data_IF_585609518183
#
_entry.id   IF_585609518183
#
_cell.length_a   1.000
_cell.length_b   1.000
_cell.length_c   1.000
_cell.angle_alpha   90.00
_cell.angle_beta   90.00
_cell.angle_gamma   90.00
#
_symmetry.space_group_name_H-M   'P 1'
#
loop_
_entity.id
_entity.type
_entity.pdbx_description
1 polymer ?
#
# COMPACT_ATOMS: atom_id res chain seq x y z
N UNK A 1 -10.62 5.30 -1.81
CA UNK A 1 -9.93 6.75 -2.09
C UNK A 1 -8.77 6.00 -1.15
N UNK A 2 -7.27 6.35 -1.92
CA UNK A 2 -5.98 5.62 -1.45
C UNK A 2 -5.96 6.80 -0.31
N UNK A 3 -5.10 6.27 0.63
CA UNK A 3 -4.72 6.60 2.06
C UNK A 3 -3.48 7.79 1.71
N UNK A 4 -3.47 9.05 2.62
CA UNK A 4 -2.83 9.96 2.62
C UNK A 4 -0.93 8.62 2.87
N UNK A 5 -0.16 9.18 2.40
CA UNK A 5 1.48 8.09 3.31
C UNK A 5 2.02 9.62 4.01
N UNK A 6 2.81 9.25 5.33
CA UNK A 6 3.27 10.44 6.18
C UNK A 6 4.59 9.25 6.42
N UNK A 7 5.36 10.30 6.42
CA UNK A 7 6.98 9.59 5.99
C UNK A 7 7.67 10.24 7.28
N UNK A 8 8.41 9.53 8.12
CA UNK A 8 9.14 10.27 9.48
C UNK A 8 10.33 10.02 9.03
N UNK A 9 11.33 11.23 9.16
CA UNK A 9 12.75 11.24 8.70
C UNK A 9 13.58 12.05 9.74
N UNK A 10 14.34 12.10 9.97
CA UNK A 10 15.45 12.36 11.02
C UNK A 10 16.35 11.63 11.32
N UNK A 11 17.82 12.33 11.84
CA UNK A 11 19.15 11.32 12.47
C UNK A 11 18.26 9.77 13.57
N UNK A 12 19.86 8.79 13.36
CA UNK A 12 19.72 7.78 13.92
C UNK A 12 19.17 8.20 15.24
N UNK A 13 18.43 7.37 16.04
CA UNK A 13 18.18 7.74 18.01
C UNK A 13 17.11 8.76 18.00
N UNK A 14 16.77 9.40 17.66
CA UNK A 14 15.93 10.78 17.69
C UNK A 14 14.30 10.58 18.31
N UNK A 15 14.21 8.73 17.80
CA UNK A 15 13.31 8.36 18.43
C UNK A 15 11.67 7.96 17.71
N UNK A 16 12.78 7.69 15.86
CA UNK A 16 11.88 7.64 14.72
C UNK A 16 11.11 6.15 15.14
N UNK A 17 11.67 5.11 15.68
CA UNK A 17 11.10 3.89 15.30
C UNK A 17 9.87 3.60 17.02
N UNK A 18 10.78 4.81 18.03
CA UNK A 18 10.05 4.67 19.30
C UNK A 18 8.11 5.33 18.93
N UNK A 19 8.25 6.41 18.17
CA UNK A 19 7.00 7.11 17.63
C UNK A 19 6.64 5.88 16.72
N UNK A 20 6.67 5.34 15.74
CA UNK A 20 6.42 4.51 14.80
C UNK A 20 5.50 3.57 15.66
N UNK A 21 6.41 2.74 16.59
CA UNK A 21 5.95 1.61 17.70
C UNK A 21 4.46 2.30 18.58
N UNK A 22 4.92 3.36 19.12
CA UNK A 22 3.48 3.71 19.68
C UNK A 22 2.52 4.54 19.38
N UNK A 23 2.48 4.50 17.92
CA UNK A 23 1.24 4.87 16.57
C UNK A 23 0.77 3.51 16.28
N UNK A 24 1.76 2.62 16.36
CA UNK A 24 1.16 1.46 15.41
C UNK A 24 0.59 0.76 16.80
N UNK A 25 0.82 0.82 18.06
CA UNK A 25 0.58 -0.23 19.43
C UNK A 25 -0.89 0.54 19.74
N UNK A 26 -1.81 1.83 18.48
CA UNK A 26 -3.00 2.75 19.04
C UNK A 26 -3.85 2.15 18.53
N UNK A 27 -3.80 1.10 17.35
CA UNK A 27 -4.78 0.55 16.40
C UNK A 27 -5.73 -0.16 16.93
N UNK A 28 -6.66 0.24 17.35
CA UNK A 28 -8.12 -0.71 17.53
C UNK A 28 -8.36 -0.97 16.46
N UNK A 29 -7.75 -1.39 14.93
CA UNK A 29 -7.91 -2.04 14.17
C UNK A 29 -8.17 -3.38 13.83
N UNK A 30 -8.84 -4.02 13.95
CA UNK A 30 -9.10 -5.75 13.13
C UNK A 30 -8.35 -5.93 12.39
N UNK A 31 -6.92 -5.84 12.38
CA UNK A 31 -6.51 -6.54 10.60
C UNK A 31 -6.56 -8.22 11.15
N UNK A 32 -7.21 -8.56 10.50
CA UNK A 32 -7.03 -10.07 10.42
C UNK A 32 -5.50 -10.43 10.30
N UNK A 33 -4.67 -11.51 10.66
CA UNK A 33 -3.37 -12.03 10.16
C UNK A 33 -4.11 -12.84 9.03
N UNK A 34 -3.35 -12.13 8.21
CA UNK A 34 -3.36 -13.30 6.19
C UNK A 34 -1.95 -13.96 6.65
N UNK A 35 -2.18 -15.27 6.31
CA UNK A 35 -1.46 -16.30 6.83
C UNK A 35 -0.40 -15.78 5.73
N UNK A 36 1.03 -15.91 5.59
CA UNK A 36 1.90 -15.70 4.73
C UNK A 36 2.68 -14.25 4.49
N UNK A 37 1.91 -12.83 5.08
CA UNK A 37 2.43 -11.99 5.07
C UNK A 37 3.21 -11.80 6.28
N UNK A 38 4.10 -11.82 6.55
CA UNK A 38 4.96 -10.98 7.29
C UNK A 38 4.96 -8.96 7.88
N UNK A 39 4.22 -8.91 8.76
CA UNK A 39 4.58 -7.17 9.22
C UNK A 39 6.10 -6.87 9.19
N UNK A 40 6.52 -6.07 8.24
CA UNK A 40 7.26 -5.56 8.01
C UNK A 40 7.43 -4.26 8.78
N UNK A 41 8.50 -4.02 10.04
CA UNK A 41 8.68 -2.59 10.83
C UNK A 41 8.54 -1.04 9.94
N UNK A 42 8.52 -1.03 8.49
CA UNK A 42 8.48 -0.19 8.13
C UNK A 42 7.41 0.59 7.24
N UNK A 43 6.44 0.38 7.56
CA UNK A 43 5.15 1.17 7.09
C UNK A 43 3.82 0.30 8.18
N UNK A 44 3.11 1.13 8.84
CA UNK A 44 1.83 1.15 9.65
C UNK A 44 0.70 1.57 8.81
N UNK A 45 -0.61 1.37 9.26
CA UNK A 45 -1.48 2.20 8.96
C UNK A 45 -2.05 2.69 10.60
N UNK A 46 -2.11 3.97 10.24
CA UNK A 46 -2.98 5.18 11.51
C UNK A 46 -3.83 5.51 11.47
N UNK A 47 -5.30 5.21 12.23
CA UNK A 47 -6.22 6.33 12.10
C UNK A 47 -6.34 7.30 13.31
N UNK A 48 -6.61 8.92 13.54
CA UNK A 48 -6.73 9.34 14.04
C UNK A 48 -8.04 10.25 13.55
N UNK A 49 -8.72 10.03 14.93
CA UNK A 49 -10.05 10.48 14.86
C UNK A 49 -11.08 9.35 13.57
N UNK A 50 -11.63 10.36 12.47
CA UNK A 50 -11.92 9.86 11.07
C UNK A 50 -11.05 9.63 10.02
N UNK A 51 -9.72 9.99 10.27
CA UNK A 51 -8.32 10.02 9.10
C UNK A 51 -7.95 8.86 9.50
N UNK A 52 -7.88 8.10 8.19
CA UNK A 52 -6.68 6.90 8.33
C UNK A 52 -5.59 7.78 7.24
N UNK A 53 -4.18 7.40 7.38
CA UNK A 53 -3.25 7.25 6.57
C UNK A 53 -2.41 6.24 7.01
N UNK A 54 -1.53 5.94 6.25
CA UNK A 54 -0.62 4.86 6.06
C UNK A 54 1.11 5.83 6.65
N UNK A 55 1.70 5.21 8.02
CA UNK A 55 3.09 5.82 8.42
C UNK A 55 4.09 4.63 7.81
N UNK A 56 4.95 5.83 7.38
CA UNK A 56 6.55 4.87 6.77
C UNK A 56 7.38 5.45 7.92
N UNK A 57 8.07 4.38 8.35
CA UNK A 57 9.77 4.80 8.91
C UNK A 57 11.07 4.98 7.83
N UNK A 58 11.32 5.90 7.87
CA UNK A 58 12.63 5.77 6.56
C UNK A 58 13.47 5.84 7.63
N UNK A 59 13.41 5.41 8.73
CA UNK A 59 14.66 5.04 9.22
C UNK A 59 15.08 3.55 10.16
N UNK A 60 15.89 3.22 9.74
CA UNK A 60 15.99 1.57 9.97
C UNK A 60 17.60 1.19 9.87
N UNK A 61 18.18 1.37 9.59
CA UNK A 61 19.85 1.54 9.83
C UNK A 61 21.04 2.29 10.82
N UNK A 62 20.95 1.85 11.87
CA UNK A 62 22.14 2.28 12.38
C UNK A 62 24.14 2.47 11.74
N UNK A 63 24.42 3.82 11.41
CA UNK A 63 25.65 3.97 10.77
C UNK A 63 26.53 3.83 11.95
N UNK A 64 28.09 3.32 11.39
CA UNK A 64 29.26 2.77 12.28
C UNK A 64 30.26 4.67 12.77
N UNK A 65 29.55 5.33 11.13
CA UNK A 65 30.26 6.52 11.16
C UNK A 65 29.16 7.70 10.81
N UNK A 66 30.01 9.03 11.13
CA UNK A 66 29.33 10.22 11.06
C UNK A 66 29.08 10.83 9.73
N UNK A 67 29.75 10.71 8.65
CA UNK A 67 29.94 10.87 7.47
C UNK A 67 28.78 9.77 6.69
N UNK A 68 28.23 8.82 6.86
CA UNK A 68 27.68 7.61 6.58
C UNK A 68 26.06 8.43 7.16
N UNK A 69 26.36 8.97 7.99
CA UNK A 69 24.60 9.81 9.05
C UNK A 69 23.92 10.37 7.74
N UNK A 70 24.86 11.45 7.83
CA UNK A 70 24.58 12.38 7.02
C UNK A 70 24.29 12.18 5.20
N UNK A 71 24.89 11.26 4.93
CA UNK A 71 24.29 10.69 3.40
C UNK A 71 22.90 9.87 3.66
N UNK A 72 23.14 8.85 4.94
CA UNK A 72 21.68 8.13 4.85
C UNK A 72 20.53 8.80 5.44
N UNK A 73 20.78 10.03 6.09
CA UNK A 73 19.79 11.11 6.30
C UNK A 73 18.98 11.80 5.33
N UNK A 74 19.82 12.27 3.93
CA UNK A 74 19.48 12.61 2.44
C UNK A 74 18.76 11.59 1.59
N UNK A 75 19.18 10.61 1.75
CA UNK A 75 18.52 9.70 1.27
C UNK A 75 17.20 9.29 2.23
N UNK A 76 17.14 8.81 3.14
CA UNK A 76 15.90 9.13 4.04
C UNK A 76 14.63 10.28 3.83
N UNK A 77 15.82 11.55 3.43
CA UNK A 77 14.72 12.85 3.01
C UNK A 77 14.49 12.78 1.62
N UNK A 78 14.91 11.92 0.77
CA UNK A 78 14.99 11.88 -0.91
C UNK A 78 13.59 11.01 -0.81
N UNK A 79 13.56 9.90 -0.51
CA UNK A 79 12.40 8.46 -0.12
C UNK A 79 11.41 9.69 0.13
N UNK A 80 11.29 10.13 1.26
CA UNK A 80 10.21 10.71 1.86
C UNK A 80 9.33 11.89 0.95
N UNK A 81 10.55 12.77 0.41
CA UNK A 81 10.18 13.46 -1.18
C UNK A 81 9.49 12.78 -1.96
N UNK A 82 9.93 11.98 -2.41
CA UNK A 82 9.34 11.11 -3.45
C UNK A 82 7.71 10.28 -3.30
N UNK A 83 7.71 9.99 -2.18
CA UNK A 83 6.91 8.70 -1.80
C UNK A 83 5.89 9.56 -0.88
N UNK A 84 5.91 10.36 -0.21
CA UNK A 84 5.08 10.72 1.22
C UNK A 84 4.18 12.21 0.89
N UNK A 85 2.70 12.00 1.37
CA UNK A 85 2.40 13.01 0.84
C UNK A 85 2.13 14.29 2.10
N UNK A 86 2.72 14.18 3.73
CA UNK A 86 3.39 14.71 4.39
C UNK A 86 4.66 14.27 4.93
N UNK A 87 5.38 15.46 5.70
CA UNK A 87 6.81 14.70 6.19
C UNK A 87 6.27 15.27 7.56
N UNK A 88 7.06 14.18 8.37
CA UNK A 88 7.45 14.56 9.78
C UNK A 88 8.96 14.45 9.90
N UNK A 89 9.44 15.83 10.32
CA UNK A 89 10.78 15.92 10.23
C UNK A 89 11.08 15.96 11.98
N UNK A 90 12.15 14.86 12.57
CA UNK A 90 12.10 14.15 13.82
C UNK A 90 13.52 14.86 14.19
N UNK A 91 13.59 15.50 15.32
CA UNK A 91 14.75 16.30 15.87
C UNK A 91 14.85 15.75 17.44
N UNK A 92 15.92 15.71 18.46
CA UNK A 92 16.05 15.85 19.92
C UNK A 92 16.42 16.90 20.81
N UNK A 93 15.69 16.97 21.25
CA UNK A 93 15.50 18.16 21.94
C UNK A 93 16.97 18.46 23.20
N UNK A 94 17.33 17.20 23.34
CA UNK A 94 18.92 17.05 24.44
C UNK A 94 19.87 17.26 23.74
N UNK A 95 19.83 16.73 22.68
CA UNK A 95 21.05 16.90 21.11
C UNK A 95 21.47 18.46 21.05
N UNK A 96 19.99 19.17 21.09
CA UNK A 96 19.85 20.42 20.35
C UNK A 96 19.85 20.39 18.76
N UNK A 97 20.17 21.52 18.45
CA UNK A 97 20.44 21.72 16.71
C UNK A 97 21.76 21.51 16.17
N UNK A 98 22.09 20.35 15.45
CA UNK A 98 23.15 20.34 14.65
C UNK A 98 23.20 20.03 13.09
N UNK A 99 24.18 20.56 12.41
CA UNK A 99 24.32 20.74 11.49
C UNK A 99 24.19 19.58 10.43
N UNK A 100 23.90 18.56 10.51
CA UNK A 100 23.33 17.44 10.08
C UNK A 100 21.49 17.66 9.76
N UNK A 101 20.98 17.86 10.63
CA UNK A 101 19.11 18.92 10.85
C UNK A 101 19.56 19.92 9.89
N UNK A 102 19.91 20.87 10.04
CA UNK A 102 20.06 21.89 9.15
C UNK A 102 19.99 21.39 7.46
N UNK A 103 20.99 21.04 7.33
CA UNK A 103 20.87 20.16 5.85
C UNK A 103 20.24 19.68 5.45
N UNK A 104 19.39 18.57 6.15
CA UNK A 104 18.15 17.94 5.79
C UNK A 104 16.79 18.77 5.53
N UNK A 105 16.99 19.60 6.63
CA UNK A 105 15.61 21.05 6.56
C UNK A 105 15.80 21.89 5.24
N UNK A 106 17.27 21.95 4.84
CA UNK A 106 17.43 22.91 3.67
C UNK A 106 16.70 22.00 2.32
N UNK A 107 17.34 20.82 1.99
CA UNK A 107 16.60 19.71 1.17
C UNK A 107 15.17 19.51 1.58
N UNK A 108 14.48 19.53 2.97
CA UNK A 108 13.46 19.20 3.13
C UNK A 108 12.26 20.52 1.96
N UNK A 109 12.76 21.84 2.98
CA UNK A 109 11.83 22.93 2.42
C UNK A 109 12.08 23.23 0.86
N UNK A 110 13.28 22.60 0.27
CA UNK A 110 13.08 22.83 -1.67
C UNK A 110 12.15 21.91 -2.07
N UNK A 111 11.32 21.08 -1.57
CA UNK A 111 10.93 19.97 -1.92
C UNK A 111 9.08 20.72 -2.18
N UNK A 112 9.22 21.81 -1.52
CA UNK A 112 7.57 22.34 -1.57
C UNK A 112 6.41 21.15 -0.98
N UNK A 113 6.97 19.79 0.08
CA UNK A 113 5.73 19.33 0.44
C UNK A 113 5.66 19.85 1.98
N UNK A 114 4.66 19.90 2.24
CA UNK A 114 4.36 19.99 3.82
C UNK A 114 5.05 18.85 4.67
N UNK A 115 5.50 19.85 5.63
CA UNK A 115 6.72 19.34 6.71
C UNK A 115 5.96 19.41 8.15
N UNK A 116 6.37 18.64 9.00
CA UNK A 116 5.79 18.86 10.49
C UNK A 116 6.95 18.83 11.45
N UNK A 117 7.98 19.63 11.73
CA UNK A 117 8.80 19.83 12.22
C UNK A 117 8.57 19.11 13.94
N UNK A 118 9.24 18.07 14.23
CA UNK A 118 8.82 17.46 15.45
C UNK A 118 10.35 17.30 16.77
N UNK A 119 10.04 17.89 17.46
CA UNK A 119 11.48 18.03 18.89
C UNK A 119 10.86 16.57 19.83
N UNK A 120 11.42 15.95 19.81
CA UNK A 120 11.47 14.73 20.67
C UNK A 120 11.83 14.39 21.85
N UNK A 121 11.92 13.87 23.20
CA UNK A 121 12.52 13.80 24.00
C UNK A 121 12.12 14.80 25.00
N UNK A 122 11.19 15.78 24.82
CA UNK A 122 10.78 16.72 25.47
C UNK A 122 9.63 16.32 26.87
N UNK A 123 10.68 15.73 27.90
CA UNK A 123 9.52 15.04 28.88
C UNK A 123 8.64 15.62 29.99
N UNK A 124 9.78 17.07 29.87
CA UNK A 124 9.10 18.19 31.08
C UNK A 124 9.04 19.49 29.99
N UNK A 125 7.71 19.81 29.21
CA UNK A 125 7.49 21.04 28.81
C UNK A 125 8.01 22.46 29.03
N UNK A 126 7.64 22.70 30.44
CA UNK A 126 7.77 24.19 31.21
C UNK A 126 9.48 24.44 31.12
N UNK A 127 10.38 23.38 31.47
CA UNK A 127 11.76 23.12 31.69
C UNK A 127 12.27 23.47 30.31
N UNK A 128 11.75 22.06 29.49
CA UNK A 128 12.46 22.72 28.08
C UNK A 128 11.93 23.09 26.88
N UNK A 129 10.60 24.08 26.94
CA UNK A 129 10.60 25.11 25.62
C UNK A 129 11.46 25.96 25.12
N UNK A 130 12.22 26.40 26.14
CA UNK A 130 13.33 27.26 25.51
C UNK A 130 14.14 26.67 24.99
N UNK A 131 14.85 25.50 24.97
CA UNK A 131 15.27 24.63 23.90
C UNK A 131 14.82 24.23 22.93
N UNK A 132 13.04 24.09 22.98
CA UNK A 132 12.78 23.80 21.78
C UNK A 132 12.51 24.68 20.59
N UNK A 133 12.55 26.17 21.29
CA UNK A 133 12.57 27.50 20.06
C UNK A 133 13.43 27.48 19.48
N UNK A 134 14.69 26.80 19.95
CA UNK A 134 16.25 26.88 18.75
C UNK A 134 16.11 26.28 17.62
N UNK A 135 14.79 25.52 17.44
CA UNK A 135 14.42 24.87 16.40
C UNK A 135 14.04 25.51 15.06
N UNK A 136 13.78 26.56 15.95
CA UNK A 136 12.83 27.71 14.70
C UNK A 136 13.89 27.97 13.06
N UNK A 137 15.06 28.11 13.89
CA UNK A 137 16.45 28.14 12.80
C UNK A 137 16.24 27.25 11.83
N UNK A 138 15.83 26.12 11.98
CA UNK A 138 15.68 25.33 10.54
C UNK A 138 14.69 26.27 9.33
N UNK A 139 14.10 26.77 9.81
CA UNK A 139 13.38 27.37 9.05
C UNK A 139 11.93 26.56 7.98
N UNK A 140 11.42 25.51 8.79
CA UNK A 140 10.59 24.31 8.01
C UNK A 140 9.23 24.38 9.04
N UNK A 141 9.23 25.48 9.79
CA UNK A 141 7.55 25.53 10.54
C UNK A 141 7.81 25.13 11.89
N UNK A 142 6.56 25.43 12.80
CA UNK A 142 6.58 25.71 14.13
C UNK A 142 7.09 24.23 14.69
N UNK A 143 8.49 24.45 15.52
CA UNK A 143 8.52 22.75 16.16
C UNK A 143 7.35 22.94 17.40
N UNK A 144 7.18 21.01 17.47
CA UNK A 144 6.43 20.56 17.79
C UNK A 144 7.03 19.44 18.51
N UNK A 145 6.73 20.24 20.29
CA UNK A 145 7.33 19.34 21.25
C UNK A 145 6.26 18.09 21.65
N UNK A 146 7.72 16.92 21.46
CA UNK A 146 6.60 15.98 21.99
C UNK A 146 7.65 14.89 22.81
N UNK A 147 7.29 13.70 23.71
CA UNK A 147 7.85 12.86 23.98
C UNK A 147 7.40 11.57 23.60
N UNK A 148 7.83 11.14 22.34
CA UNK A 148 7.10 9.41 22.09
C UNK A 148 7.11 8.44 23.53
N UNK A 149 8.20 8.41 24.06
CA UNK A 149 8.10 6.98 25.02
C UNK A 149 6.90 7.50 26.17
N UNK A 150 6.61 8.28 26.39
CA UNK A 150 5.88 9.41 27.36
C UNK A 150 4.27 9.75 26.95
N UNK A 151 4.42 9.64 25.28
CA UNK A 151 3.26 10.00 24.69
C UNK A 151 2.23 11.12 24.94
N UNK A 152 2.84 12.28 25.03
CA UNK A 152 3.02 13.70 25.11
C UNK A 152 3.10 14.48 24.21
N UNK A 153 2.24 15.12 23.74
CA UNK A 153 2.03 15.97 22.59
C UNK A 153 1.48 14.96 21.32
N UNK A 154 1.39 14.03 20.95
CA UNK A 154 0.86 13.39 20.14
C UNK A 154 -0.63 13.49 19.57
N UNK A 155 -1.54 14.12 20.35
CA UNK A 155 -2.39 14.58 19.77
C UNK A 155 -2.20 15.85 18.91
N UNK A 156 -1.65 16.84 19.43
CA UNK A 156 -1.52 18.39 18.95
C UNK A 156 -0.58 17.98 17.52
N UNK A 157 0.14 16.88 17.68
CA UNK A 157 1.38 16.41 16.55
C UNK A 157 0.19 15.92 15.08
N UNK A 158 -0.80 14.79 15.66
CA UNK A 158 -1.42 14.16 14.92
C UNK A 158 -2.32 14.86 14.41
N UNK A 159 -3.08 15.78 14.96
CA UNK A 159 -4.33 17.16 14.75
C UNK A 159 -3.28 17.73 13.30
N UNK A 160 -2.02 18.58 13.89
CA UNK A 160 -1.12 19.20 12.71
C UNK A 160 -0.57 18.43 11.41
N UNK A 161 -0.20 16.88 11.74
CA UNK A 161 -0.78 16.33 10.69
C UNK A 161 -1.18 15.99 9.19
N UNK A 162 -2.65 15.75 10.09
CA UNK A 162 -3.86 15.62 9.37
C UNK A 162 -4.45 16.97 8.91
N UNK A 163 -4.04 18.02 8.97
CA UNK A 163 -4.52 19.10 8.50
C UNK A 163 -3.92 19.21 6.72
N UNK A 164 -3.09 18.57 6.78
CA UNK A 164 -2.40 18.71 5.61
C UNK A 164 -2.58 17.57 4.49
N UNK A 165 -4.00 16.54 4.85
CA UNK A 165 -4.09 15.64 3.78
C UNK A 165 -5.07 16.64 3.28
N UNK A 166 -5.27 15.83 1.56
CA UNK A 166 -6.46 16.27 0.43
C UNK A 166 -7.91 16.10 0.96
N UNK A 167 -8.15 17.69 1.04
CA UNK A 167 -9.56 17.66 1.31
C UNK A 167 -10.57 16.72 -0.03
N UNK A 168 -11.34 16.30 0.53
CA UNK A 168 -12.47 16.03 -0.70
C UNK A 168 -12.68 16.69 -1.37
N UNK A 169 -12.87 18.05 -1.42
CA UNK A 169 -13.51 18.87 -2.52
C UNK A 169 -12.00 19.01 -3.18
N UNK A 170 -10.85 19.13 -2.75
CA UNK A 170 -9.64 19.08 -3.96
C UNK A 170 -9.46 18.08 -4.66
N UNK A 171 -10.14 16.66 -4.75
CA UNK A 171 -10.40 15.26 -5.26
C UNK A 171 -11.12 16.19 -6.77
N UNK A 172 -10.54 16.52 -7.69
CA UNK A 172 -10.75 16.65 -8.89
C UNK A 172 -11.56 15.58 -9.76
N UNK A 173 -12.85 15.48 -9.88
CA UNK A 173 -13.38 14.53 -10.77
C UNK A 173 -12.76 13.45 -11.04
N UNK A 174 -13.53 12.44 -10.60
CA UNK A 174 -13.07 11.05 -10.19
C UNK A 174 -12.12 10.59 -11.46
N UNK A 175 -10.87 10.61 -11.51
CA UNK A 175 -10.49 10.40 -12.91
C UNK A 175 -9.85 8.93 -12.92
N UNK A 176 -11.52 8.25 -13.88
CA UNK A 176 -11.85 7.34 -14.03
C UNK A 176 -10.90 5.74 -14.85
N UNK A 177 -9.71 6.82 -15.01
CA UNK A 177 -8.84 5.98 -15.92
C UNK A 177 -7.93 5.15 -15.06
N UNK A 178 -7.90 3.81 -15.49
CA UNK A 178 -6.96 2.69 -14.06
C UNK A 178 -6.33 2.95 -13.83
N UNK A 179 -5.37 3.45 -12.90
CA UNK A 179 -4.31 3.32 -12.25
C UNK A 179 -3.64 2.36 -12.09
N UNK A 180 -2.18 2.08 -12.55
CA UNK A 180 -1.66 1.08 -12.65
C UNK A 180 -0.67 0.43 -12.12
N UNK A 181 0.31 0.03 -10.96
CA UNK A 181 1.49 -0.17 -10.32
C UNK A 181 2.22 -1.44 -11.27
N UNK A 182 3.76 -1.59 -11.33
CA UNK A 182 4.33 -2.89 -11.92
C UNK A 182 5.40 -2.73 -10.69
N UNK A 183 5.22 -3.61 -9.59
CA UNK A 183 5.91 -4.07 -8.84
C UNK A 183 6.80 -4.92 -8.67
N UNK A 184 7.46 -5.59 -7.76
CA UNK A 184 8.66 -6.44 -7.82
C UNK A 184 9.64 -6.31 -7.23
N UNK A 185 10.45 -7.41 -7.10
CA UNK A 185 12.34 -7.47 -7.10
C UNK A 185 12.83 -6.43 -7.65
N UNK A 186 13.79 -6.17 -7.83
CA UNK A 186 15.06 -5.76 -8.39
C UNK A 186 15.13 -7.05 -9.84
N UNK A 187 15.71 -6.10 -10.98
CA UNK A 187 16.37 -7.02 -11.72
C UNK A 187 14.94 -7.67 -11.97
N UNK A 188 13.93 -8.25 -11.78
CA UNK A 188 13.15 -8.91 -12.65
C UNK A 188 12.54 -8.24 -13.88
N UNK A 189 12.87 -7.05 -14.66
CA UNK A 189 12.92 -7.03 -15.85
C UNK A 189 11.25 -5.79 -15.72
N UNK A 190 11.30 -4.84 -14.48
CA UNK A 190 9.93 -3.93 -14.63
C UNK A 190 9.85 -2.79 -15.54
N UNK A 191 11.23 -2.38 -15.26
CA UNK A 191 11.61 -0.89 -16.82
C UNK A 191 12.22 -2.08 -18.04
N UNK A 192 12.23 -3.28 -17.91
CA UNK A 192 11.94 -3.34 -19.64
C UNK A 192 10.71 -3.68 -19.78
N UNK A 193 9.81 -4.16 -19.55
CA UNK A 193 8.36 -3.98 -19.82
C UNK A 193 7.62 -2.67 -19.79
N UNK A 194 7.75 -1.94 -18.53
CA UNK A 194 7.34 -0.57 -19.04
C UNK A 194 7.90 0.37 -20.60
N UNK A 195 9.57 0.06 -20.52
CA UNK A 195 9.47 0.80 -22.17
C UNK A 195 9.17 0.07 -23.25
N UNK A 196 9.09 -1.42 -22.97
CA UNK A 196 8.25 -1.87 -24.06
C UNK A 196 6.49 -1.80 -24.52
N UNK A 197 6.05 -1.47 -23.72
CA UNK A 197 5.15 -1.03 -23.73
C UNK A 197 4.56 0.13 -23.87
N UNK A 198 5.50 1.38 -24.15
CA UNK A 198 5.58 2.85 -23.97
C UNK A 198 6.51 3.10 -25.42
N UNK A 199 7.13 1.97 -26.14
CA UNK A 199 7.69 1.85 -27.21
C UNK A 199 6.91 1.93 -28.65
N UNK A 200 5.42 0.45 -28.15
CA UNK A 200 4.63 0.52 -28.90
C UNK A 200 3.39 1.06 -29.14
N UNK A 201 3.30 2.13 -28.21
CA UNK A 201 2.02 3.08 -28.17
C UNK A 201 2.36 4.69 -28.15
N UNK A 202 1.09 5.03 -28.35
CA UNK A 202 1.20 6.46 -28.40
C UNK A 202 0.92 7.20 -26.56
N UNK A 203 2.58 7.38 -26.63
CA UNK A 203 2.87 7.84 -24.99
C UNK A 203 2.07 9.41 -25.05
N UNK A 204 0.76 9.83 -24.34
CA UNK A 204 0.86 11.03 -24.22
C UNK A 204 1.37 11.48 -22.78
N UNK A 205 2.57 12.12 -23.08
CA UNK A 205 2.69 12.84 -22.40
C UNK A 205 1.85 14.30 -21.92
N UNK A 206 1.06 14.02 -21.26
CA UNK A 206 -0.32 15.55 -20.84
C UNK A 206 0.84 16.06 -19.55
N UNK A 207 1.56 16.72 -20.20
CA UNK A 207 1.64 18.44 -19.35
C UNK A 207 -0.02 18.70 -18.79
N UNK A 208 -0.72 18.24 -18.58
CA UNK A 208 -2.02 19.11 -17.80
C UNK A 208 -1.68 19.85 -16.44
N UNK A 209 -1.39 21.09 -16.72
CA UNK A 209 -1.31 21.97 -15.57
C UNK A 209 -2.42 21.94 -14.70
N UNK A 210 -2.13 21.24 -13.75
CA UNK A 210 -3.16 21.11 -12.47
C UNK A 210 -2.79 20.15 -11.67
N UNK A 211 -2.30 19.00 -12.11
CA UNK A 211 -1.69 17.22 -11.64
C UNK A 211 -0.22 17.56 -10.85
N UNK A 212 -0.08 18.97 -10.36
CA UNK A 212 1.60 19.21 -9.55
C UNK A 212 1.79 18.41 -8.70
N UNK A 213 1.07 17.23 -8.51
CA UNK A 213 1.57 16.27 -7.25
C UNK A 213 2.92 15.45 -7.83
N UNK A 214 2.27 14.80 -8.80
CA UNK A 214 3.32 13.90 -9.92
C UNK A 214 3.52 13.59 -10.83
N UNK A 215 4.41 14.31 -11.30
CA UNK A 215 5.54 14.78 -12.34
C UNK A 215 6.34 12.82 -12.72
N UNK A 216 5.85 11.66 -12.02
CA UNK A 216 6.45 10.82 -12.41
C UNK A 216 5.29 9.43 -12.93
N UNK A 217 4.11 9.90 -12.95
CA UNK A 217 3.06 8.91 -14.17
C UNK A 217 3.20 9.04 -15.34
N UNK A 218 3.07 7.86 -16.02
CA UNK A 218 2.68 8.13 -17.31
C UNK A 218 1.39 8.18 -18.23
N UNK A 219 0.65 8.63 -18.75
CA UNK A 219 -0.49 8.01 -19.69
C UNK A 219 -0.05 7.55 -20.63
N UNK A 220 -0.69 6.49 -20.71
CA UNK A 220 -0.94 5.54 -22.31
C UNK A 220 -1.99 5.05 -22.92
N UNK A 221 -2.09 6.05 -24.01
CA UNK A 221 -3.32 5.09 -25.30
C UNK A 221 -2.72 4.12 -25.70
N UNK A 222 -4.02 2.92 -25.82
CA UNK A 222 -3.65 1.62 -26.21
C UNK A 222 -4.76 1.58 -26.54
N UNK A 223 -5.73 1.28 -28.02
CA UNK A 223 -6.87 0.82 -28.91
C UNK A 223 -7.79 2.29 -28.33
N UNK A 224 -7.68 3.20 -27.76
CA UNK A 224 -8.95 4.58 -27.41
C UNK A 224 -8.92 4.64 -26.19
N UNK A 225 -8.26 3.69 -25.43
CA UNK A 225 -8.57 3.29 -23.40
C UNK A 225 -7.42 4.10 -23.35
N UNK A 226 -7.32 5.14 -22.24
CA UNK A 226 -5.98 5.53 -21.41
C UNK A 226 -5.58 4.95 -20.06
N UNK A 227 -4.75 4.13 -19.86
CA UNK A 227 -4.39 3.83 -18.33
C UNK A 227 -3.24 4.48 -18.28
N UNK A 228 -3.64 4.94 -16.57
CA UNK A 228 -1.90 5.55 -15.94
C UNK A 228 -1.11 4.59 -15.48
N UNK A 229 -0.01 5.13 -15.80
CA UNK A 229 1.07 4.09 -14.90
C UNK A 229 1.70 4.64 -13.92
N UNK A 230 2.00 4.21 -12.48
CA UNK A 230 2.29 4.78 -11.82
C UNK A 230 3.61 5.04 -11.11
N UNK A 231 3.94 5.74 -11.11
CA UNK A 231 5.64 5.88 -10.64
C UNK A 231 6.91 5.39 -11.66
N UNK A 232 6.49 5.52 -13.12
CA UNK A 232 7.07 5.04 -13.82
C UNK A 232 8.84 5.74 -14.32
N UNK A 233 8.95 7.37 -13.61
CA UNK A 233 10.19 7.66 -13.63
C UNK A 233 11.33 6.92 -12.69
N UNK A 234 10.96 6.64 -11.44
CA UNK A 234 11.86 5.83 -10.99
C UNK A 234 11.74 4.24 -10.95
N UNK A 235 11.17 4.17 -12.23
CA UNK A 235 11.55 2.85 -13.56
C UNK A 235 12.37 2.97 -14.13
N UNK A 236 12.27 4.18 -14.88
CA UNK A 236 13.34 4.68 -15.72
C UNK A 236 15.00 5.06 -15.24
N UNK A 237 14.80 5.46 -14.06
CA UNK A 237 16.46 5.49 -13.62
C UNK A 237 16.92 4.86 -13.18
N UNK A 238 18.25 3.97 -14.33
CA UNK A 238 18.90 3.24 -14.22
C UNK A 238 19.48 3.18 -12.89
N UNK A 239 19.36 2.79 -11.40
CA UNK A 239 19.47 3.13 -10.19
C UNK A 239 21.18 2.25 -10.09
N UNK A 240 22.70 3.68 -10.02
CA UNK A 240 23.63 3.08 -9.90
C UNK A 240 23.87 2.43 -8.57
N UNK A 241 23.21 2.06 -7.49
CA UNK A 241 23.21 1.92 -6.30
C UNK A 241 23.04 0.26 -5.86
N UNK A 242 23.90 -0.32 -5.32
CA UNK A 242 23.94 -1.53 -4.54
C UNK A 242 23.67 -1.53 -2.97
N UNK A 243 23.17 -2.62 -2.84
CA UNK A 243 22.62 -3.00 -1.58
C UNK A 243 21.83 -2.31 0.02
N UNK A 244 21.57 -1.12 -0.44
CA UNK A 244 20.65 -0.19 0.36
C UNK A 244 19.25 -0.50 -0.01
N UNK A 245 19.18 -0.94 -1.18
CA UNK A 245 17.88 -0.85 -2.34
C UNK A 245 16.63 -1.96 -1.57
N UNK A 246 16.80 -2.82 -0.47
CA UNK A 246 15.65 -3.86 -0.51
C UNK A 246 14.37 -2.73 0.48
N UNK A 247 14.46 -2.01 1.05
CA UNK A 247 13.94 -1.26 1.66
C UNK A 247 13.58 -0.18 1.47
N UNK A 248 14.35 0.79 0.26
CA UNK A 248 13.98 1.75 -0.23
C UNK A 248 12.52 1.29 -1.40
N UNK A 249 12.89 -0.41 -2.10
CA UNK A 249 12.12 -1.21 -2.94
C UNK A 249 10.71 -1.03 -2.36
N UNK A 250 11.00 -1.63 -1.00
CA UNK A 250 9.18 -1.50 -0.37
C UNK A 250 8.53 -0.21 -0.06
N UNK A 251 9.01 0.78 0.35
CA UNK A 251 8.80 2.38 0.27
C UNK A 251 8.18 2.02 -0.45
N UNK A 252 8.63 2.05 -1.87
CA UNK A 252 8.34 2.65 -3.31
C UNK A 252 6.87 1.87 -3.63
N UNK A 253 6.99 0.58 -3.59
CA UNK A 253 5.81 -0.60 -3.52
C UNK A 253 4.60 -0.16 -2.76
N UNK A 254 4.95 0.04 -1.89
CA UNK A 254 4.08 0.65 -0.54
C UNK A 254 3.26 1.87 -1.12
N UNK A 255 3.81 2.85 -1.39
CA UNK A 255 3.51 4.23 -2.01
C UNK A 255 3.15 3.75 -3.44
N UNK A 256 3.35 2.92 -4.86
CA UNK A 256 2.73 2.76 -5.77
C UNK A 256 1.62 1.85 -5.65
N UNK A 257 1.62 1.07 -4.59
CA UNK A 257 0.42 0.44 -4.50
C UNK A 257 -0.55 1.12 -4.04
N UNK A 258 -0.45 2.39 -2.94
CA UNK A 258 -1.73 3.22 -2.31
C UNK A 258 -2.26 3.57 -3.15
N UNK A 259 -1.74 4.22 -4.56
CA UNK A 259 -2.04 5.14 -5.61
C UNK A 259 -2.93 4.30 -6.28
N UNK A 260 -2.25 2.67 -7.07
CA UNK A 260 -2.84 2.20 -7.99
C UNK A 260 -4.19 1.62 -7.82
N UNK A 261 -5.26 1.53 -8.78
CA UNK A 261 -6.09 0.62 -8.66
C UNK A 261 -6.02 -0.96 -8.90
N UNK A 262 -5.03 -1.37 -9.97
CA UNK A 262 -4.43 -2.66 -10.25
C UNK A 262 -2.66 -2.39 -9.99
N UNK A 263 -2.31 -3.72 -9.08
CA UNK A 263 -1.07 -3.95 -9.38
C UNK A 263 -0.38 -5.09 -10.01
N UNK A 264 0.84 -5.19 -10.94
CA UNK A 264 1.11 -6.09 -11.40
C UNK A 264 2.61 -6.11 -10.85
N UNK A 265 2.55 -7.76 -10.15
CA UNK A 265 3.68 -8.19 -9.56
C UNK A 265 4.25 -9.12 -10.43
N UNK A 266 5.56 -8.62 -10.88
CA UNK A 266 6.72 -9.16 -11.55
C UNK A 266 7.54 -10.26 -11.08
N UNK A 267 7.24 -11.32 -11.94
CA UNK A 267 7.84 -12.72 -11.08
C UNK A 267 9.36 -12.82 -11.98
N UNK A 268 10.15 -13.09 -12.19
CA UNK A 268 11.11 -13.98 -12.85
C UNK A 268 10.90 -14.85 -12.87
N UNK A 269 11.31 -15.94 -13.96
CA UNK A 269 10.96 -16.98 -14.68
C UNK A 269 12.28 -17.53 -14.01
N UNK A 270 13.25 -17.50 -14.03
CA UNK A 270 14.48 -17.97 -13.79
C UNK A 270 14.51 -18.45 -12.68
N UNK A 271 14.26 -17.68 -11.41
CA UNK A 271 14.33 -17.58 -10.41
C UNK A 271 13.01 -18.46 -9.76
N UNK A 272 11.74 -18.47 -10.31
CA UNK A 272 10.51 -18.75 -9.59
C UNK A 272 9.69 -17.79 -8.56
N UNK A 273 8.79 -18.17 -8.18
CA UNK A 273 8.17 -17.37 -6.92
C UNK A 273 9.03 -17.57 -5.20
N UNK A 274 9.19 -16.14 -4.99
CA UNK A 274 9.74 -16.27 -3.72
C UNK A 274 9.31 -15.64 -2.69
N UNK A 275 9.73 -15.71 -1.56
CA UNK A 275 9.32 -14.98 -0.35
C UNK A 275 8.80 -13.81 -0.55
N UNK A 276 10.20 -12.96 -1.07
CA UNK A 276 10.06 -11.77 -1.03
C UNK A 276 8.23 -10.89 -2.52
N UNK A 277 8.65 -11.59 -3.16
CA UNK A 277 7.28 -11.81 -3.75
C UNK A 277 5.78 -11.59 -3.30
N UNK A 278 5.64 -13.06 -2.39
CA UNK A 278 4.54 -13.10 -1.54
C UNK A 278 4.42 -11.97 -0.63
N UNK A 279 5.62 -11.02 -0.04
CA UNK A 279 5.24 -9.83 0.47
C UNK A 279 4.66 -8.61 -0.16
N UNK A 280 5.33 -8.81 -1.21
CA UNK A 280 5.06 -7.64 -2.48
C UNK A 280 3.40 -7.84 -2.50
N UNK A 281 3.43 -9.06 -2.85
CA UNK A 281 1.77 -9.27 -3.60
C UNK A 281 0.95 -9.27 -2.48
N UNK A 282 1.42 -10.02 -1.07
CA UNK A 282 0.44 -9.29 -0.10
C UNK A 282 0.23 -8.14 0.77
N UNK A 283 1.36 -6.55 0.39
CA UNK A 283 0.66 -5.39 0.23
C UNK A 283 -0.59 -4.95 -0.89
N UNK A 284 -0.64 -5.45 -1.57
CA UNK A 284 -1.34 -4.91 -2.97
C UNK A 284 -3.05 -5.84 -2.33
N UNK A 285 -2.72 -7.69 -1.89
CA UNK A 285 -3.41 -8.10 -1.39
C UNK A 285 -4.64 -7.15 -0.30
N UNK A 286 -3.39 -6.52 0.71
CA UNK A 286 -4.33 -5.80 2.26
C UNK A 286 -4.74 -4.84 1.88
N UNK A 287 -4.51 -3.82 0.71
CA UNK A 287 -4.88 -2.76 0.57
C UNK A 287 -6.29 -3.06 -0.68
N UNK A 288 -6.57 -4.22 -0.79
CA UNK A 288 -7.62 -4.34 -1.73
C UNK A 288 -7.68 -4.03 -2.96
N UNK A 289 -6.37 -4.08 -3.65
CA UNK A 289 -5.84 -3.73 -5.03
C UNK A 289 -6.36 -4.86 -6.46
N UNK A 290 -6.59 -4.77 -7.35
CA UNK A 290 -6.80 -5.84 -8.25
C UNK A 290 -5.42 -6.41 -8.16
N UNK A 291 -4.92 -7.79 -8.88
CA UNK A 291 -3.44 -7.98 -8.90
C UNK A 291 -3.40 -9.18 -10.06
N UNK A 292 -2.78 -8.78 -10.86
CA UNK A 292 -1.84 -9.69 -11.93
C UNK A 292 -0.14 -10.28 -11.62
N UNK A 293 -0.23 -11.27 -11.76
CA UNK A 293 0.90 -11.86 -11.76
C UNK A 293 1.55 -12.36 -12.75
N UNK A 294 3.12 -11.42 -13.33
CA UNK A 294 3.53 -11.40 -15.04
C UNK A 294 4.87 -12.24 -14.28
N UNK A 295 4.87 -13.45 -14.90
CA UNK A 295 6.04 -13.93 -15.30
C UNK A 295 6.71 -13.43 -16.36
N UNK A 296 7.73 -12.91 -16.02
CA UNK A 296 8.68 -12.32 -16.83
C UNK A 296 10.06 -13.36 -17.30
N UNK A 297 10.20 -12.87 -18.41
CA UNK A 297 11.42 -13.73 -18.90
C UNK A 297 11.23 -14.94 -19.59
N UNK A 298 9.80 -15.30 -20.08
CA UNK A 298 9.39 -16.57 -20.45
C UNK A 298 10.34 -17.31 -21.75
N UNK A 299 10.67 -16.26 -22.04
CA UNK A 299 11.67 -16.41 -23.10
C UNK A 299 12.94 -17.55 -22.79
N UNK A 300 13.49 -17.21 -21.67
CA UNK A 300 14.84 -17.75 -21.39
C UNK A 300 14.49 -19.18 -20.42
N UNK A 301 13.01 -19.82 -20.43
CA UNK A 301 12.77 -20.98 -19.57
C UNK A 301 12.92 -22.03 -20.72
N UNK A 302 13.49 -23.16 -20.29
CA UNK A 302 13.06 -24.23 -22.05
C UNK A 302 11.60 -25.14 -21.47
N UNK A 303 10.78 -25.17 -22.38
CA UNK A 303 9.16 -25.61 -22.19
C UNK A 303 9.13 -27.04 -22.68
N UNK A 304 8.24 -27.40 -21.69
CA UNK A 304 7.73 -28.63 -22.32
C UNK A 304 5.99 -28.55 -22.09
N UNK A 305 5.43 -29.63 -22.33
CA UNK A 305 3.62 -29.07 -22.25
C UNK A 305 2.84 -28.90 -21.08
N UNK A 306 3.88 -29.48 -20.09
CA UNK A 306 3.69 -29.50 -18.61
C UNK A 306 4.29 -28.25 -17.58
N UNK A 307 5.35 -27.69 -18.49
CA UNK A 307 6.01 -26.27 -18.18
C UNK A 307 5.07 -25.01 -17.12
N UNK A 308 4.64 -24.81 -17.60
CA UNK A 308 2.87 -23.78 -17.79
C UNK A 308 2.68 -24.45 -16.31
N UNK A 309 2.05 -25.35 -16.32
CA UNK A 309 1.10 -25.84 -15.48
C UNK A 309 2.10 -26.28 -14.15
N UNK A 310 3.19 -26.52 -14.30
CA UNK A 310 3.83 -26.51 -13.14
C UNK A 310 4.23 -25.34 -12.51
N UNK A 311 4.35 -24.15 -13.06
CA UNK A 311 4.74 -22.95 -12.33
C UNK A 311 3.47 -22.43 -12.04
N UNK A 312 2.36 -22.54 -12.71
CA UNK A 312 0.96 -22.05 -12.10
C UNK A 312 0.44 -22.85 -10.79
N UNK A 313 0.97 -24.15 -10.87
CA UNK A 313 1.03 -24.88 -9.54
C UNK A 313 1.97 -23.88 -8.02
N UNK A 314 3.15 -24.10 -8.64
CA UNK A 314 3.77 -23.39 -7.21
C UNK A 314 3.65 -21.86 -7.17
N UNK A 315 2.82 -21.28 -8.18
CA UNK A 315 2.68 -20.10 -7.91
C UNK A 315 1.57 -20.05 -6.85
N UNK A 316 0.52 -20.72 -7.19
CA UNK A 316 -0.76 -20.82 -6.90
C UNK A 316 -0.47 -21.18 -5.03
N UNK A 317 0.54 -21.92 -4.87
CA UNK A 317 0.69 -22.56 -3.55
C UNK A 317 1.44 -21.41 -2.66
N UNK A 318 2.35 -20.62 -3.10
CA UNK A 318 3.18 -20.05 -2.58
C UNK A 318 2.25 -19.10 -2.67
N UNK A 319 1.55 -18.32 -3.40
CA UNK A 319 0.50 -17.09 -2.99
C UNK A 319 -0.81 -17.53 -3.05
N UNK A 320 -1.42 -18.29 -1.95
CA UNK A 320 -2.10 -19.28 -1.51
C UNK A 320 -3.39 -18.26 -1.03
N UNK A 321 -2.93 -16.97 -0.99
CA UNK A 321 -3.50 -15.90 0.22
C UNK A 321 -4.44 -15.35 -1.19
N UNK A 322 -3.88 -15.56 -2.48
CA UNK A 322 -4.66 -14.73 -3.31
C UNK A 322 -4.83 -15.48 -4.97
N UNK A 323 -5.65 -16.70 -4.38
CA UNK A 323 -5.89 -17.55 -5.54
C UNK A 323 -6.91 -17.42 -6.51
N UNK A 324 -7.10 -15.66 -6.47
CA UNK A 324 -7.77 -14.92 -7.71
C UNK A 324 -7.12 -14.42 -8.21
N UNK A 325 -5.73 -13.59 -8.25
CA UNK A 325 -5.07 -12.85 -9.25
C UNK A 325 -4.65 -13.95 -10.49
N UNK A 326 -4.90 -13.05 -11.41
CA UNK A 326 -4.34 -13.49 -12.90
C UNK A 326 -3.35 -13.62 -13.00
N UNK A 327 -2.79 -14.58 -13.75
CA UNK A 327 -1.38 -15.25 -14.24
C UNK A 327 -1.10 -15.50 -14.99
N UNK A 328 -0.14 -14.19 -16.05
CA UNK A 328 0.74 -13.97 -17.40
C UNK A 328 2.32 -14.02 -17.57
N UNK A 329 2.05 -15.17 -18.42
CA UNK A 329 3.47 -15.89 -18.75
C UNK A 329 4.20 -14.60 -19.83
N UNK A 330 5.02 -13.78 -19.30
CA UNK A 330 5.30 -13.09 -20.73
C UNK A 330 7.00 -12.64 -21.02
N UNK A 331 7.25 -12.34 -22.18
CA UNK A 331 8.69 -11.82 -22.48
C UNK A 331 9.13 -10.30 -22.63
N UNK A 332 9.24 -9.59 -21.91
CA UNK A 332 9.45 -8.06 -22.30
C UNK A 332 10.60 -8.14 -23.24
N UNK A 333 11.59 -9.05 -23.35
CA UNK A 333 13.12 -9.15 -24.06
C UNK A 333 11.91 -9.08 -25.62
N UNK A 334 11.23 -9.82 -26.12
CA UNK A 334 10.86 -10.65 -26.90
C UNK A 334 9.60 -9.82 -27.21
N UNK A 335 8.61 -9.30 -26.52
CA UNK A 335 7.51 -8.83 -26.38
C UNK A 335 6.10 -9.51 -26.94
N UNK A 336 6.85 -10.85 -26.13
CA UNK A 336 5.73 -11.88 -26.00
C UNK A 336 4.53 -11.86 -24.82
N UNK A 337 3.17 -11.99 -25.61
CA UNK A 337 2.32 -11.57 -24.98
C UNK A 337 1.68 -10.12 -23.80
N UNK A 338 2.72 -9.20 -24.31
CA UNK A 338 2.65 -7.86 -23.63
C UNK A 338 1.23 -7.40 -23.64
N UNK A 339 0.83 -7.06 -24.91
CA UNK A 339 -0.62 -6.75 -25.14
C UNK A 339 -1.91 -7.09 -24.45
N UNK A 340 -1.76 -8.93 -23.64
CA UNK A 340 -2.43 -8.90 -22.94
C UNK A 340 -2.59 -8.57 -21.79
N UNK A 341 -1.64 -7.96 -21.29
CA UNK A 341 -1.76 -6.92 -19.90
C UNK A 341 -2.86 -6.35 -19.93
N UNK A 342 -3.14 -4.97 -21.10
CA UNK A 342 -4.26 -4.41 -21.15
C UNK A 342 -5.70 -5.23 -21.13
N UNK A 343 -6.21 -6.25 -22.11
CA UNK A 343 -7.17 -7.15 -22.28
C UNK A 343 -7.40 -7.59 -20.64
N UNK A 344 -6.19 -7.79 -19.66
CA UNK A 344 -6.12 -8.44 -18.27
C UNK A 344 -6.97 -7.42 -17.14
N UNK A 345 -5.90 -6.02 -17.50
CA UNK A 345 -6.31 -4.81 -16.48
C UNK A 345 -7.84 -4.53 -16.69
N UNK A 346 -8.60 -4.45 -18.17
CA UNK A 346 -9.87 -4.33 -18.34
C UNK A 346 -10.92 -5.39 -18.06
N UNK A 347 -10.47 -6.43 -17.86
CA UNK A 347 -11.13 -7.36 -17.07
C UNK A 347 -11.08 -7.19 -15.30
N UNK A 348 -10.30 -7.12 -15.00
CA UNK A 348 -9.92 -6.80 -13.29
C UNK A 348 -10.48 -5.54 -13.12
N UNK A 349 -10.23 -4.53 -14.36
CA UNK A 349 -11.73 -3.13 -13.92
C UNK A 349 -12.93 -3.47 -14.16
N UNK A 350 -13.40 -4.05 -14.96
CA UNK A 350 -14.80 -4.68 -15.16
C UNK A 350 -15.21 -5.35 -13.76
N UNK A 351 -14.20 -6.98 -12.80
CA UNK A 351 -14.78 -7.08 -11.71
C UNK A 351 -14.34 -6.39 -11.12
N UNK A 352 -13.92 -5.46 -10.60
CA UNK A 352 -13.39 -4.45 -9.76
C UNK A 352 -14.64 -3.64 -9.25
N UNK A 353 -15.53 -3.12 -10.66
CA UNK A 353 -16.62 -2.31 -10.51
C UNK A 353 -18.31 -2.99 -10.66
N UNK A 354 -18.42 -4.49 -10.45
CA UNK A 354 -19.36 -4.76 -10.80
C UNK A 354 -20.33 -4.50 -9.63
N UNK A 355 -21.16 -4.35 -9.69
CA UNK A 355 -22.35 -4.45 -8.15
C UNK A 355 -23.44 -5.48 -8.90
N UNK A 356 -23.38 -5.93 -7.52
CA UNK A 356 -24.69 -6.94 -7.71
C UNK A 356 -25.42 -6.92 -6.38
N UNK A 357 -26.94 -7.21 -7.05
CA UNK A 357 -28.26 -6.78 -6.33
C UNK A 357 -28.35 -7.47 -4.88
N UNK A 358 -28.88 -6.64 -4.28
CA UNK A 358 -29.01 -7.35 -2.58
C UNK A 358 -29.92 -8.62 -3.02
N UNK A 359 -30.78 -8.69 -3.43
CA UNK A 359 -31.61 -10.01 -3.74
C UNK A 359 -30.87 -10.85 -4.29
N UNK A 360 -30.16 -11.04 -5.47
CA UNK A 360 -29.34 -12.26 -6.10
C UNK A 360 -28.38 -12.77 -4.94
N UNK A 361 -27.67 -11.68 -4.44
CA UNK A 361 -26.86 -12.06 -3.38
C UNK A 361 -27.39 -12.59 -2.29
N UNK A 362 -28.48 -12.43 -1.77
CA UNK A 362 -28.55 -13.01 -0.82
C UNK A 362 -29.48 -14.46 -1.49
N UNK A 363 -29.88 -14.84 -2.44
CA UNK A 363 -30.16 -16.31 -3.02
C UNK A 363 -29.20 -16.65 -2.82
N UNK A 364 -27.82 -16.70 -3.04
CA UNK A 364 -26.53 -17.15 -3.41
C UNK A 364 -26.03 -17.58 -1.95
N UNK A 365 -26.15 -16.71 -1.13
CA UNK A 365 -26.01 -16.79 0.25
C UNK A 365 -26.79 -18.34 0.88
N UNK A 366 -28.57 -17.73 0.71
CA UNK A 366 -28.97 -18.99 1.54
C UNK A 366 -28.79 -19.99 0.82
N UNK A 367 -28.44 -20.45 -0.59
CA UNK A 367 -28.07 -21.84 -0.82
C UNK A 367 -26.41 -22.15 -0.36
N UNK A 368 -25.35 -21.16 -0.36
CA UNK A 368 -24.48 -21.49 0.46
C UNK A 368 -24.33 -21.85 1.73
N UNK A 369 -25.57 -21.35 2.50
CA UNK A 369 -25.92 -21.57 4.15
C UNK A 369 -26.39 -23.06 4.04
N UNK A 370 -27.53 -23.57 3.05
CA UNK A 370 -27.72 -24.68 2.92
C UNK A 370 -27.11 -25.74 2.46
N UNK A 371 -26.45 -25.35 1.99
CA UNK A 371 -25.02 -26.42 1.44
C UNK A 371 -24.24 -26.90 2.46
N UNK A 372 -23.46 -25.62 2.87
CA UNK A 372 -22.65 -26.27 4.21
C UNK A 372 -22.79 -24.87 5.17
N UNK A 373 -23.66 -25.96 6.56
CA UNK A 373 -23.91 -24.86 7.72
C UNK A 373 -23.03 -24.20 8.21
N UNK A 374 -23.19 -22.49 8.94
CA UNK A 374 -22.49 -22.18 9.36
C UNK A 374 -21.78 -22.81 10.65
N UNK A 375 -20.68 -22.16 11.05
CA UNK A 375 -20.14 -23.01 12.79
C UNK A 375 -20.41 -22.80 13.64
N UNK A 376 -20.60 -23.73 15.08
CA UNK A 376 -21.02 -23.27 16.48
C UNK A 376 -19.94 -23.23 17.09
N UNK A 377 -20.02 -22.62 18.16
CA UNK A 377 -19.21 -22.71 19.12
C UNK A 377 -19.43 -22.71 20.76
N UNK A 378 -19.68 -23.51 21.44
CA UNK A 378 -20.69 -23.26 22.17
C UNK A 378 -21.85 -23.71 22.67
N UNK A 379 -22.54 -24.16 21.98
CA UNK A 379 -23.76 -24.75 21.42
C UNK A 379 -24.66 -23.17 20.85
N UNK A 380 -23.68 -22.18 20.43
CA UNK A 380 -24.52 -21.09 19.64
C UNK A 380 -23.63 -21.16 18.48
N UNK A 381 -24.64 -21.36 17.59
CA UNK A 381 -24.27 -21.20 16.35
C UNK A 381 -24.29 -19.89 14.91
N UNK A 382 -23.68 -19.61 14.61
CA UNK A 382 -23.43 -18.31 13.75
C UNK A 382 -24.83 -18.60 12.57
N UNK A 383 -25.25 -16.82 12.65
CA UNK A 383 -26.41 -16.71 12.10
C UNK A 383 -25.98 -15.67 10.98
N UNK A 384 -25.83 -16.06 9.78
CA UNK A 384 -26.14 -14.49 8.63
C UNK A 384 -27.48 -14.42 8.25
N UNK A 385 -28.31 -13.21 8.58
CA UNK A 385 -29.61 -12.92 8.29
C UNK A 385 -29.22 -12.20 6.98
N UNK A 386 -28.35 -11.26 6.50
CA UNK A 386 -28.33 -10.87 5.06
C UNK A 386 -27.22 -10.45 4.77
N UNK A 387 -27.28 -10.57 3.22
CA UNK A 387 -25.95 -9.64 3.06
C UNK A 387 -26.22 -8.74 1.95
N UNK A 388 -25.11 -7.59 1.96
CA UNK A 388 -25.40 -6.39 1.13
C UNK A 388 -24.19 -5.95 0.67
N UNK A 389 -24.02 -5.71 -0.79
CA UNK A 389 -22.30 -4.91 -1.16
C UNK A 389 -22.60 -3.31 -1.17
N UNK A 390 -21.65 -3.31 -0.33
CA UNK A 390 -21.49 -1.58 0.13
C UNK A 390 -20.50 -0.55 -0.64
N UNK A 391 -19.70 -1.26 -1.58
CA UNK A 391 -18.46 -0.53 -2.44
C UNK A 391 -18.39 -1.28 -3.25
N UNK A 392 -17.50 -0.52 -4.31
CA UNK A 392 -16.73 -1.00 -5.07
C UNK A 392 -15.50 -0.76 -5.29
N UNK A 393 -14.65 -1.28 -5.68
CA UNK A 393 -13.11 -0.66 -5.66
C UNK A 393 -12.51 -0.58 -3.95
N UNK A 394 -12.42 -1.63 -3.65
CA UNK A 394 -12.93 -3.05 -3.68
C UNK A 394 -14.24 -3.20 -3.46
N UNK A 395 -14.39 -4.70 -3.82
CA UNK A 395 -16.06 -5.40 -4.12
C UNK A 395 -15.69 -5.40 -2.22
N UNK A 396 -16.82 -4.54 -1.56
CA UNK A 396 -17.08 -5.19 0.08
C UNK A 396 -18.22 -5.27 0.40
N UNK A 397 -18.58 -6.36 1.04
CA UNK A 397 -19.82 -7.08 1.37
C UNK A 397 -19.75 -6.51 3.22
N UNK A 398 -21.41 -6.94 3.97
CA UNK A 398 -21.42 -6.23 4.61
C UNK A 398 -22.36 -7.58 5.01
N UNK A 399 -21.92 -8.50 6.02
CA UNK A 399 -22.71 -9.73 6.35
C UNK A 399 -23.15 -9.10 8.01
N UNK A 400 -24.55 -9.12 7.72
CA UNK A 400 -25.31 -8.87 8.95
C UNK A 400 -25.71 -10.60 9.82
N UNK A 401 -24.96 -10.39 10.97
CA UNK A 401 -24.91 -11.53 11.60
C UNK A 401 -25.56 -11.44 13.40
N UNK A 402 -25.62 -12.84 14.30
CA UNK A 402 -25.63 -12.52 15.49
C UNK A 402 -24.81 -11.94 16.38
N UNK A 403 -23.70 -13.01 16.18
CA UNK A 403 -22.56 -12.74 16.96
C UNK A 403 -20.88 -12.59 16.01
N UNK A 404 -20.29 -11.89 16.67
CA UNK A 404 -18.73 -11.71 15.48
C UNK A 404 -18.03 -12.70 15.93
N UNK A 405 -17.81 -12.88 17.41
CA UNK A 405 -17.21 -14.09 18.10
C UNK A 405 -17.41 -15.41 16.77
N UNK A 406 -18.47 -16.01 16.28
CA UNK A 406 -18.76 -16.98 16.18
C UNK A 406 -18.21 -16.93 14.54
N UNK A 407 -17.62 -15.92 13.63
CA UNK A 407 -17.43 -15.95 12.45
C UNK A 407 -15.59 -16.52 12.64
N UNK A 408 -15.86 -17.74 11.63
CA UNK A 408 -14.20 -18.35 11.55
C UNK A 408 -13.79 -18.02 9.98
N UNK A 409 -12.82 -17.83 9.83
CA UNK A 409 -12.19 -17.26 8.79
C UNK A 409 -12.54 -18.20 7.84
N UNK A 410 -12.29 -19.35 7.75
CA UNK A 410 -12.90 -20.54 6.96
C UNK A 410 -13.90 -20.65 6.46
N UNK A 411 -15.31 -20.10 7.22
CA UNK A 411 -16.23 -20.23 6.39
C UNK A 411 -16.53 -18.62 6.38
N UNK A 412 -15.88 -17.72 6.32
CA UNK A 412 -16.26 -16.68 5.59
C UNK A 412 -14.87 -16.98 4.20
N UNK A 413 -14.03 -17.48 3.74
CA UNK A 413 -13.92 -18.19 2.62
C UNK A 413 -14.88 -18.78 1.98
N UNK A 414 -15.33 -19.96 2.53
CA UNK A 414 -15.83 -20.56 2.17
C UNK A 414 -17.29 -19.43 1.02
N UNK A 415 -18.49 -18.78 1.98
CA UNK A 415 -18.55 -17.66 0.84
C UNK A 415 -18.23 -17.03 0.15
N UNK A 416 -16.97 -16.45 -0.17
CA UNK A 416 -16.19 -15.74 -0.94
C UNK A 416 -16.29 -16.70 -2.04
N UNK A 417 -15.77 -17.50 -1.74
CA UNK A 417 -15.45 -19.01 -2.96
C UNK A 417 -16.46 -18.98 -3.60
N UNK A 418 -18.17 -19.05 -3.13
CA UNK A 418 -19.43 -19.02 -3.39
C UNK A 418 -19.65 -18.06 -4.09
N UNK A 419 -19.36 -16.43 -3.52
CA UNK A 419 -19.26 -15.21 -4.85
C UNK A 419 -18.47 -15.65 -5.62
N UNK A 420 -17.69 -15.98 -5.71
CA UNK A 420 -16.42 -15.95 -7.15
C UNK A 420 -16.84 -16.94 -7.76
N UNK A 421 -17.34 -18.09 -7.42
CA UNK A 421 -18.07 -18.98 -8.50
C UNK A 421 -19.55 -18.78 -9.22
N UNK A 422 -20.31 -17.78 -8.73
CA UNK A 422 -21.52 -16.93 -9.08
C UNK A 422 -21.17 -15.88 -9.94
N UNK A 423 -19.82 -15.29 -9.77
CA UNK A 423 -20.21 -13.78 -10.59
C UNK A 423 -18.13 -13.82 -11.15
N UNK A 424 -17.46 -14.26 -10.67
CA UNK A 424 -16.54 -14.18 -11.31
C UNK A 424 -15.33 -13.44 -10.56
N UNK A 425 -15.43 -12.19 -10.29
CA UNK A 425 -14.39 -11.46 -9.67
C UNK A 425 -13.02 -11.77 -9.73
N UNK A 426 -12.51 -11.59 -11.12
CA UNK A 426 -11.49 -12.31 -11.26
C UNK A 426 -10.41 -10.91 -10.84
N UNK A 427 -9.11 -11.21 -10.80
CA UNK A 427 -7.95 -10.71 -10.17
C UNK A 427 -8.13 -9.46 -9.42
N UNK A 428 -9.27 -9.76 -8.71
CA UNK A 428 -9.51 -8.07 -7.33
C UNK A 428 -9.87 -9.62 -6.05
N UNK A 429 -9.54 -8.34 -4.97
CA UNK A 429 -9.84 -8.76 -3.68
C UNK A 429 -10.88 -8.35 -3.18
N UNK A 430 -11.60 -9.51 -2.75
CA UNK A 430 -13.23 -8.98 -2.09
C UNK A 430 -12.94 -9.15 -0.44
N UNK A 431 -13.84 -7.68 0.55
CA UNK A 431 -13.74 -7.29 1.39
C UNK A 431 -15.11 -7.91 2.08
N UNK A 432 -14.94 -8.47 3.32
CA UNK A 432 -15.98 -8.80 4.48
C UNK A 432 -16.18 -8.09 5.66
N UNK A 433 -17.41 -7.40 5.69
CA UNK A 433 -17.37 -6.62 7.34
C UNK A 433 -18.53 -7.31 7.81
N UNK A 434 -18.17 -8.08 8.87
CA UNK A 434 -19.52 -8.15 9.70
C UNK A 434 -19.56 -7.04 10.84
N UNK A 435 -21.03 -7.01 10.74
CA UNK A 435 -22.16 -6.33 11.51
C UNK A 435 -23.15 -6.97 12.30
N UNK A 436 -23.35 -6.90 13.45
CA UNK A 436 -23.77 -7.69 14.61
C UNK A 436 -25.19 -6.89 14.36
N UNK A 437 -26.23 -7.78 14.11
CA UNK A 437 -27.38 -7.07 14.33
C UNK A 437 -28.03 -7.44 15.53
N UNK A 438 -28.07 -6.08 16.33
CA UNK A 438 -28.59 -5.74 17.81
C UNK A 438 -30.24 -6.34 17.51
N UNK A 439 -30.52 -7.94 17.93
CA UNK A 439 -31.64 -7.93 18.48
C UNK A 439 -32.47 -7.13 18.64
N UNK A 440 -33.67 -6.20 18.46
CA UNK A 440 -34.80 -6.21 19.28
C UNK A 440 -35.02 -7.36 20.12
N UNK A 441 -35.21 -7.55 21.33
CA UNK A 441 -35.91 -8.26 22.09
C UNK A 441 -37.18 -8.28 21.57
N UNK A 442 -37.88 -9.24 20.80
CA UNK A 442 -39.01 -8.98 20.87
C UNK A 442 -39.89 -9.96 22.33
#
# INVERSE_FOLDING_TARGET
>A
MSKPIVAVVGRPNVGKSTLFNGLAGQQISIVKDTPGVTRDRIYTDVTWLDKAFTLIDTGGIEPDSSDVILSQMREQAQIAIDTADVIIFMTDVRQGLVDSDAKVADMLRRSHKPIVLVVNKVDNFEKQMPDVYEFYNLGIGEPMPISAISKLGLGDMLDEVTKWFPKDKDIQEDDDRPKIAIVGKPNVGKSSIVNKLFGKNRVIVSDIAGTTRDAIDTIINYKGQDYVFIDTAGLRRKSKIKEELERYSIIRTVSAVERADIVIVVIDANEGVTEQDAKIAGIAHERGKGIMIAVNKWDAIEKDDKTIYQFTNKIKETLSFIPYAEILFISAKTGQRLNKIYELIDAIVESQNMRIPTGVLNEILTEAVSMQQPPSDKGKRLRIYYMTQVSVKPPTFVMFINDKSLTHFSYTRYIENKIREAFGFRGTAIHFINRERKGKEL
#
